data_IF_335347983867
#
_entry.id   IF_335347983867
#
_cell.length_a   1.000
_cell.length_b   1.000
_cell.length_c   1.000
_cell.angle_alpha   90.00
_cell.angle_beta   90.00
_cell.angle_gamma   90.00
#
_symmetry.space_group_name_H-M   'P 1'
#
loop_
_entity.id
_entity.type
_entity.pdbx_description
1 polymer ?
#
# COMPACT_ATOMS: atom_id res chain seq x y z
N UNK A 1 2.22 -24.99 1.69
CA UNK A 1 2.38 -23.77 0.83
C UNK A 1 1.00 -23.27 0.40
N UNK A 2 1.34 -21.61 0.27
CA UNK A 2 -0.03 -21.05 -0.43
C UNK A 2 0.50 -19.94 -1.45
N UNK A 3 -0.27 -19.86 -2.53
CA UNK A 3 0.30 -19.14 -3.63
C UNK A 3 -1.24 -18.07 -4.03
N UNK A 4 -0.87 -17.12 -3.99
CA UNK A 4 -1.91 -15.54 -4.68
C UNK A 4 -1.72 -15.54 -5.91
N UNK A 5 -2.25 -15.52 -7.60
CA UNK A 5 -1.69 -15.10 -8.38
C UNK A 5 -2.87 -13.41 -8.73
N UNK A 6 -1.92 -12.38 -9.09
CA UNK A 6 -2.09 -11.20 -9.55
C UNK A 6 -2.62 -11.48 -11.11
N UNK A 7 -4.19 -11.16 -11.80
CA UNK A 7 -4.26 -10.50 -12.73
C UNK A 7 -4.12 -9.12 -12.75
N UNK A 8 -2.87 -8.86 -13.48
CA UNK A 8 -2.61 -7.28 -13.52
C UNK A 8 -3.63 -6.22 -14.13
N UNK A 9 -4.42 -7.48 -15.04
CA UNK A 9 -5.71 -6.28 -16.35
C UNK A 9 -6.70 -5.65 -14.96
N UNK A 10 -6.66 -6.14 -14.21
CA UNK A 10 -7.46 -5.81 -13.03
C UNK A 10 -7.53 -5.75 -11.52
N UNK A 11 -8.20 -5.66 -10.97
CA UNK A 11 -8.38 -3.98 -10.38
C UNK A 11 -7.39 -3.24 -10.12
N UNK A 12 -7.51 -1.62 -9.93
CA UNK A 12 -6.31 -1.09 -9.84
C UNK A 12 -5.49 -1.80 -8.40
N UNK A 13 -6.35 -2.14 -7.47
CA UNK A 13 -5.66 -2.18 -6.00
C UNK A 13 -6.74 -3.93 -5.68
N UNK A 14 -6.27 -4.46 -4.85
CA UNK A 14 -6.61 -5.55 -4.02
C UNK A 14 -6.00 -6.39 -2.99
N UNK A 15 -6.62 -7.57 -2.39
CA UNK A 15 -5.55 -8.16 -1.28
C UNK A 15 -5.80 -9.35 -1.59
N UNK A 16 -4.50 -10.06 -1.70
CA UNK A 16 -4.35 -11.75 -1.45
C UNK A 16 -4.46 -12.57 -0.56
N UNK A 17 -6.54 -12.79 -1.02
CA UNK A 17 -7.36 -13.10 0.15
C UNK A 17 -7.10 -14.66 0.32
N UNK A 18 -6.58 -15.02 -0.53
CA UNK A 18 -6.01 -16.80 -0.09
C UNK A 18 -5.04 -16.96 0.61
N UNK A 19 -4.18 -16.19 0.56
CA UNK A 19 -2.90 -16.00 1.70
C UNK A 19 -3.76 -16.00 3.19
N UNK A 20 -3.82 -17.15 3.58
CA UNK A 20 -4.29 -17.32 5.03
C UNK A 20 -3.95 -17.62 6.56
N UNK A 21 -2.56 -18.05 6.22
CA UNK A 21 -1.75 -18.28 7.40
C UNK A 21 -1.47 -17.07 8.33
N UNK A 22 -1.90 -17.87 10.02
CA UNK A 22 -2.32 -16.60 11.03
C UNK A 22 -1.07 -16.01 11.37
N UNK A 23 0.33 -16.13 10.93
CA UNK A 23 1.45 -15.09 10.89
C UNK A 23 1.82 -14.45 10.02
N UNK A 24 0.34 -13.99 9.31
CA UNK A 24 1.06 -13.27 7.99
C UNK A 24 0.53 -12.05 7.90
N UNK A 25 0.48 -10.55 7.75
CA UNK A 25 0.24 -9.46 7.92
C UNK A 25 -1.13 -9.53 6.32
N UNK A 26 -1.59 -8.83 6.27
CA UNK A 26 -2.82 -8.03 5.12
C UNK A 26 -1.99 -7.64 3.84
N UNK A 27 -1.63 -8.38 2.93
CA UNK A 27 -0.51 -8.34 2.05
C UNK A 27 -1.95 -8.11 0.80
N UNK A 28 -1.63 -6.47 0.04
CA UNK A 28 -1.98 -6.07 -1.10
C UNK A 28 -1.27 -5.88 -2.37
N UNK A 29 -2.10 -4.84 -3.34
CA UNK A 29 -1.49 -4.39 -4.12
C UNK A 29 -2.19 -3.31 -4.60
N UNK A 30 -1.32 -2.56 -5.58
CA UNK A 30 -1.60 -1.74 -6.52
C UNK A 30 -1.05 -1.26 -7.91
N UNK A 31 -1.48 -1.09 -8.87
CA UNK A 31 -1.27 -0.54 -9.95
C UNK A 31 -1.01 0.88 -9.93
N UNK A 32 -1.47 1.49 -9.40
CA UNK A 32 -1.10 2.64 -9.52
C UNK A 32 -1.48 3.20 -7.69
N UNK A 33 -0.51 4.35 -7.59
CA UNK A 33 -0.94 5.17 -6.34
C UNK A 33 -2.06 5.86 -6.02
N UNK A 34 -2.87 5.22 -4.61
CA UNK A 34 -3.94 5.62 -4.44
C UNK A 34 -4.12 7.05 -3.77
N UNK A 35 -5.19 8.11 -4.84
CA UNK A 35 -4.88 9.15 -4.11
C UNK A 35 -5.84 9.59 -3.08
N UNK A 36 -6.18 8.95 -2.07
CA UNK A 36 -6.76 8.87 -0.65
C UNK A 36 -5.85 9.30 0.31
N UNK A 37 -6.75 10.49 0.95
CA UNK A 37 -5.90 10.96 2.26
C UNK A 37 -6.23 10.56 3.24
N UNK A 38 -5.70 9.68 4.26
CA UNK A 38 -6.26 8.88 5.46
C UNK A 38 -5.21 8.56 6.02
N UNK A 39 -5.10 8.18 6.77
CA UNK A 39 -4.83 7.45 8.24
C UNK A 39 -4.74 6.00 8.75
N UNK A 40 -4.10 5.14 9.42
CA UNK A 40 -4.46 4.04 10.16
C UNK A 40 -4.18 4.06 11.55
N UNK A 41 -5.10 3.77 12.54
CA UNK A 41 -4.62 4.13 14.26
C UNK A 41 -3.58 3.10 14.55
N UNK A 42 -3.91 1.90 14.31
CA UNK A 42 -3.11 1.03 15.14
C UNK A 42 -2.02 0.35 14.23
N UNK A 43 -2.33 0.18 12.80
CA UNK A 43 -1.24 -0.81 12.03
C UNK A 43 -0.19 0.48 11.23
N UNK A 44 0.84 0.14 10.76
CA UNK A 44 1.77 0.41 10.08
C UNK A 44 1.18 0.10 8.47
N UNK A 45 1.63 0.67 7.80
CA UNK A 45 1.38 0.50 5.96
C UNK A 45 2.85 -0.14 5.70
N UNK A 46 3.50 -1.20 5.04
CA UNK A 46 5.02 -1.10 4.42
C UNK A 46 4.58 -1.24 2.79
N UNK A 47 5.03 -0.06 2.03
CA UNK A 47 4.77 -0.17 0.90
C UNK A 47 6.67 -0.25 0.08
N UNK A 48 6.13 -1.25 -0.81
CA UNK A 48 7.36 -2.29 -1.60
C UNK A 48 7.06 -1.94 -3.15
N UNK A 49 7.94 -0.82 -3.83
CA UNK A 49 7.64 -0.82 -4.98
C UNK A 49 8.42 -1.44 -6.03
N UNK A 50 7.73 -2.42 -7.17
CA UNK A 50 8.29 -3.18 -7.51
C UNK A 50 8.32 -3.06 -9.26
N UNK A 51 7.75 -1.79 -9.79
CA UNK A 51 7.80 -0.79 -10.70
C UNK A 51 7.21 0.31 -10.57
N UNK A 52 7.83 1.21 -12.01
CA UNK A 52 8.15 2.28 -12.19
C UNK A 52 7.83 3.11 -10.94
N UNK A 53 7.38 4.08 -10.77
CA UNK A 53 7.37 5.23 -9.72
C UNK A 53 6.61 5.80 -9.41
N UNK A 54 6.21 6.64 -7.92
CA UNK A 54 5.33 7.77 -7.86
C UNK A 54 5.40 8.41 -6.67
N UNK A 55 4.84 9.45 -5.87
CA UNK A 55 4.73 10.13 -5.02
C UNK A 55 3.77 10.03 -3.86
N UNK A 56 4.55 10.14 -3.12
CA UNK A 56 3.67 9.88 -1.87
C UNK A 56 3.63 10.87 -0.90
N UNK A 57 2.72 11.33 -0.53
CA UNK A 57 2.85 12.23 0.89
C UNK A 57 2.25 11.93 2.09
N UNK A 58 3.63 12.01 2.86
CA UNK A 58 3.42 11.26 4.41
C UNK A 58 3.46 13.04 5.28
N UNK A 59 2.15 13.18 6.13
CA UNK A 59 2.57 14.15 6.89
C UNK A 59 3.14 15.68 6.36
N UNK A 60 2.02 15.87 4.93
CA UNK A 60 2.37 17.30 4.17
C UNK A 60 3.74 16.90 3.42
N UNK A 61 4.73 15.94 3.78
CA UNK A 61 5.94 15.82 3.02
C UNK A 61 6.44 14.75 1.85
N UNK A 62 6.12 15.53 0.20
CA UNK A 62 6.27 14.69 -0.46
C UNK A 62 7.69 13.97 -0.72
N UNK A 63 7.24 12.89 -0.87
CA UNK A 63 8.77 11.67 -1.04
C UNK A 63 8.19 10.86 -2.50
N UNK A 64 9.34 10.76 -3.19
CA UNK A 64 9.67 10.13 -4.49
C UNK A 64 9.75 8.95 -4.23
N UNK A 65 8.67 7.35 -4.81
CA UNK A 65 9.53 6.32 -4.54
C UNK A 65 9.63 5.79 -5.69
N UNK A 66 10.95 5.38 -6.40
CA UNK A 66 11.47 4.51 -7.09
C UNK A 66 11.13 2.74 -7.22
N UNK A 67 11.23 1.95 -8.17
CA UNK A 67 10.96 0.52 -7.84
C UNK A 67 12.52 0.10 -7.14
N UNK A 68 12.51 -1.20 -6.28
CA UNK A 68 13.22 -1.47 -5.30
C UNK A 68 13.02 -0.72 -4.11
N UNK A 69 12.25 0.77 -3.85
CA UNK A 69 12.22 1.25 -2.54
C UNK A 69 11.15 0.86 -1.90
N UNK A 70 11.13 0.79 -0.43
CA UNK A 70 10.65 0.22 0.73
C UNK A 70 10.00 1.54 1.76
N UNK A 71 9.09 1.54 1.96
CA UNK A 71 7.86 2.57 2.67
C UNK A 71 8.07 2.52 4.25
N UNK A 72 7.97 2.50 4.87
CA UNK A 72 7.04 2.24 6.39
C UNK A 72 6.32 3.98 6.54
N UNK A 73 4.67 3.39 6.37
CA UNK A 73 4.26 4.77 7.34
C UNK A 73 3.65 3.98 8.46
N UNK A 74 4.31 5.30 9.56
CA UNK A 74 3.53 4.16 10.88
C UNK A 74 2.32 4.54 10.94
N UNK A 75 1.45 4.05 12.57
CA UNK A 75 0.08 4.73 12.78
C UNK A 75 -0.10 6.26 12.73
N UNK A 76 -0.89 6.77 12.31
CA UNK A 76 -1.14 7.99 12.70
C UNK A 76 -0.52 8.96 11.68
N UNK A 77 0.12 8.76 10.81
CA UNK A 77 0.83 9.13 9.86
C UNK A 77 -0.08 9.33 8.31
N UNK A 78 -0.70 10.48 8.68
CA UNK A 78 -1.59 11.58 7.19
C UNK A 78 -0.76 10.95 5.72
N UNK A 79 -1.14 10.00 4.89
CA UNK A 79 -0.82 9.89 3.65
C UNK A 79 -1.56 9.45 2.65
N UNK A 80 -1.18 10.37 1.26
CA UNK A 80 -1.69 10.34 0.16
C UNK A 80 -0.85 9.82 -0.93
N UNK A 81 -1.19 8.93 -1.95
CA UNK A 81 -0.25 9.18 -3.18
C UNK A 81 -1.21 10.05 -4.44
N UNK A 82 0.02 11.03 -4.99
CA UNK A 82 -0.43 11.62 -6.06
C UNK A 82 -0.27 11.83 -7.67
N UNK A 83 0.83 11.01 -7.52
CA UNK A 83 1.36 10.34 -9.13
C UNK A 83 1.72 9.49 -9.24
N UNK A 84 1.61 8.80 -10.69
CA UNK A 84 2.55 7.18 -10.22
C UNK A 84 2.65 7.62 -11.94
N UNK A 85 3.69 6.66 -12.26
CA UNK A 85 3.92 6.16 -14.01
C UNK A 85 3.04 4.98 -14.09
N UNK A 86 2.76 4.84 -15.74
CA UNK A 86 1.23 4.16 -16.25
C UNK A 86 1.88 2.65 -15.61
N UNK A 87 3.39 2.16 -15.61
CA UNK A 87 4.21 0.66 -14.92
C UNK A 87 4.07 0.92 -13.92
N UNK A 88 3.58 1.55 -12.94
CA UNK A 88 3.71 1.35 -11.45
C UNK A 88 2.95 0.23 -10.86
N UNK A 89 3.84 -0.56 -9.84
CA UNK A 89 2.96 -1.41 -8.89
C UNK A 89 3.83 -1.49 -7.68
N UNK A 90 3.00 -1.85 -6.79
CA UNK A 90 3.38 -1.84 -5.49
C UNK A 90 2.85 -3.06 -4.71
N UNK A 91 3.30 -3.58 -3.75
CA UNK A 91 3.16 -4.27 -2.84
C UNK A 91 2.63 -3.71 -1.16
N UNK A 92 1.66 -3.90 -0.79
CA UNK A 92 1.58 -2.98 0.71
C UNK A 92 0.86 -4.18 1.70
N UNK A 93 1.96 -3.88 2.27
CA UNK A 93 1.45 -5.09 3.90
C UNK A 93 0.88 -4.22 5.15
N UNK A 94 0.33 -4.77 5.71
CA UNK A 94 -0.39 -4.14 6.96
C UNK A 94 -0.13 -4.83 8.54
N UNK A 95 0.86 -4.09 8.97
CA UNK A 95 1.28 -5.39 10.09
C UNK A 95 0.63 -3.99 11.70
N UNK A 96 -0.16 -4.70 12.59
CA UNK A 96 -1.00 -6.12 13.06
C UNK A 96 -1.81 -6.28 11.51
N UNK A 97 -2.42 -7.60 11.12
CA UNK A 97 -3.67 -7.15 10.71
C UNK A 97 -4.92 -6.68 11.42
N UNK A 98 -5.35 -5.42 11.28
CA UNK A 98 -6.25 -4.70 11.61
C UNK A 98 -7.15 -4.35 10.71
N UNK A 99 -8.57 -4.73 11.32
CA UNK A 99 -9.42 -4.59 10.31
C UNK A 99 -10.24 -3.17 10.85
N UNK A 100 -10.87 -1.79 9.27
CA UNK A 100 -11.47 -1.10 9.75
C UNK A 100 -10.92 0.03 10.75
N UNK A 101 -9.18 0.02 10.60
CA UNK A 101 -8.64 0.83 11.04
C UNK A 101 -8.42 2.44 10.22
N UNK A 102 -8.88 2.07 9.12
CA UNK A 102 -8.50 3.47 8.37
C UNK A 102 -9.50 4.57 8.70
N UNK A 103 -8.78 5.69 8.28
CA UNK A 103 -9.61 7.01 8.98
C UNK A 103 -9.36 7.82 8.04
N UNK A 104 -10.28 8.56 6.77
CA UNK A 104 -10.28 9.40 6.15
C UNK A 104 -10.24 11.05 6.92
N UNK A 105 -9.18 11.57 5.91
CA UNK A 105 -8.56 13.08 6.48
C UNK A 105 -9.07 14.00 5.22
N UNK A 106 -9.52 15.10 5.57
CA UNK A 106 -10.36 15.76 5.06
C UNK A 106 -8.81 16.85 4.47
#
# INVERSE_FOLDING_TARGET
>A
MQLARNNLAQPVKGWYRELTHPALPFIGYANQGINERHLHRELCEVYLVARGNSTIIVNDKPITLDAGDVIVVEPGEVHTFVESTPDYFHFVLQCPPVKGDKVLVS
#
